data_IF_881776122689
#
_entry.id   IF_881776122689
#
_cell.length_a   1.000
_cell.length_b   1.000
_cell.length_c   1.000
_cell.angle_alpha   90.00
_cell.angle_beta   90.00
_cell.angle_gamma   90.00
#
_symmetry.space_group_name_H-M   'P 1'
#
loop_
_entity.id
_entity.type
_entity.pdbx_description
1 polymer ?
#
# COMPACT_ATOMS: atom_id res chain seq x y z
N UNK A 1 27.31 -21.45 14.24
CA UNK A 1 26.05 -21.73 14.68
C UNK A 1 26.18 -22.64 15.41
N UNK A 2 25.53 -22.72 16.33
CA UNK A 2 24.67 -23.54 17.63
C UNK A 2 23.80 -24.72 17.07
N UNK A 3 24.02 -25.95 17.15
CA UNK A 3 23.12 -27.34 16.48
C UNK A 3 22.08 -27.82 17.69
N UNK A 4 21.11 -27.44 17.56
CA UNK A 4 20.11 -28.02 18.46
C UNK A 4 19.41 -29.59 17.69
N UNK A 5 18.70 -30.13 18.27
CA UNK A 5 18.16 -31.29 18.10
C UNK A 5 17.42 -31.53 18.26
N UNK A 6 16.08 -31.84 17.42
CA UNK A 6 14.38 -32.33 17.97
C UNK A 6 14.35 -33.60 17.61
N UNK A 7 13.36 -34.42 18.27
CA UNK A 7 13.19 -35.46 18.56
C UNK A 7 11.68 -35.72 17.98
N UNK A 8 11.23 -36.20 17.40
CA UNK A 8 9.77 -36.51 17.14
C UNK A 8 9.46 -37.96 17.22
N UNK A 9 8.34 -38.32 18.45
CA UNK A 9 8.30 -39.92 18.54
C UNK A 9 6.32 -39.57 18.45
N UNK A 10 6.16 -40.96 18.32
CA UNK A 10 4.83 -41.75 18.06
C UNK A 10 4.59 -40.90 16.82
N UNK A 11 5.30 -41.45 15.80
CA UNK A 11 5.28 -41.05 14.05
C UNK A 11 4.78 -42.42 13.62
N UNK A 12 3.62 -42.69 13.50
CA UNK A 12 3.49 -44.35 12.61
C UNK A 12 4.21 -44.67 11.47
N UNK A 13 5.14 -45.56 11.23
CA UNK A 13 5.50 -46.28 10.64
C UNK A 13 5.03 -45.79 9.24
N UNK A 14 3.60 -45.91 9.00
CA UNK A 14 3.29 -45.33 7.34
C UNK A 14 2.77 -44.16 7.05
N UNK A 15 3.10 -43.15 7.97
CA UNK A 15 3.11 -41.68 8.00
C UNK A 15 4.36 -41.25 7.88
N UNK A 16 5.55 -41.86 8.07
CA UNK A 16 6.77 -41.71 7.99
C UNK A 16 7.11 -42.11 6.69
N UNK A 17 6.89 -43.30 6.29
CA UNK A 17 7.29 -43.29 4.85
C UNK A 17 6.47 -42.93 4.21
N UNK A 18 5.06 -42.40 4.48
CA UNK A 18 4.43 -41.71 3.30
C UNK A 18 5.56 -39.47 3.25
N UNK A 19 6.10 -39.34 4.79
CA UNK A 19 6.77 -38.39 4.84
C UNK A 19 7.43 -38.31 3.33
N UNK A 20 8.65 -39.64 3.81
CA UNK A 20 9.89 -39.43 3.08
C UNK A 20 9.40 -40.00 1.64
N UNK A 21 8.21 -40.58 1.23
CA UNK A 21 8.36 -39.95 -0.05
C UNK A 21 7.29 -38.99 -0.97
N UNK A 22 7.00 -38.29 0.41
CA UNK A 22 6.63 -36.64 -0.34
C UNK A 22 7.71 -35.77 -0.38
N UNK A 23 8.81 -36.05 0.50
CA UNK A 23 9.97 -35.47 0.48
C UNK A 23 10.50 -35.62 -0.99
N UNK A 24 10.53 -36.47 -1.41
CA UNK A 24 11.39 -37.02 -2.84
C UNK A 24 10.53 -36.41 -3.93
N UNK A 25 9.37 -36.80 -3.47
CA UNK A 25 8.48 -36.22 -4.75
C UNK A 25 8.66 -34.71 -4.84
N UNK A 26 8.87 -33.86 -3.83
CA UNK A 26 8.57 -32.88 -4.01
C UNK A 26 10.41 -32.37 -4.05
N UNK A 27 11.14 -33.15 -4.67
CA UNK A 27 12.58 -32.87 -4.55
C UNK A 27 13.88 -32.41 -3.79
N UNK A 28 12.94 -32.76 -2.14
CA UNK A 28 14.00 -32.35 -1.38
C UNK A 28 15.24 -33.42 -1.12
N UNK A 29 16.01 -32.82 -0.77
CA UNK A 29 17.25 -33.75 -0.44
C UNK A 29 17.68 -34.55 0.80
N UNK A 30 16.57 -34.66 1.34
CA UNK A 30 16.08 -35.44 2.58
C UNK A 30 14.96 -35.01 3.32
N UNK A 31 14.34 -35.84 3.98
CA UNK A 31 13.06 -35.22 5.21
C UNK A 31 13.72 -34.50 6.54
N UNK A 32 14.47 -34.29 6.39
CA UNK A 32 14.64 -33.03 7.73
C UNK A 32 15.00 -31.74 6.98
N UNK A 33 15.21 -31.70 5.84
CA UNK A 33 15.25 -30.69 4.62
C UNK A 33 13.52 -30.25 4.65
N UNK A 34 13.12 -31.27 4.21
CA UNK A 34 11.50 -31.12 3.59
C UNK A 34 10.54 -30.48 4.97
N UNK A 35 10.85 -31.05 6.34
CA UNK A 35 10.13 -30.80 7.68
C UNK A 35 10.50 -29.58 8.36
N UNK A 36 12.29 -29.09 8.14
CA UNK A 36 12.82 -27.84 8.00
C UNK A 36 11.82 -26.61 7.71
N UNK A 37 11.77 -26.94 6.10
CA UNK A 37 10.66 -26.12 5.40
C UNK A 37 9.04 -26.23 5.68
N UNK A 38 8.87 -26.85 6.63
CA UNK A 38 7.57 -27.29 6.82
C UNK A 38 7.06 -26.25 8.26
N UNK A 39 7.95 -26.46 9.06
CA UNK A 39 8.77 -25.60 10.17
C UNK A 39 8.63 -24.34 9.55
N UNK A 40 9.55 -23.83 8.61
CA UNK A 40 9.95 -22.70 8.42
C UNK A 40 8.29 -21.59 7.59
N UNK A 41 7.55 -22.33 6.57
CA UNK A 41 6.03 -22.14 6.23
C UNK A 41 5.29 -22.06 7.86
N UNK A 42 4.98 -22.92 8.79
CA UNK A 42 4.21 -22.81 9.60
C UNK A 42 4.82 -21.79 10.36
N UNK A 43 6.33 -21.00 10.51
CA UNK A 43 6.37 -19.96 11.78
C UNK A 43 6.12 -18.35 10.77
N UNK A 44 6.54 -18.82 9.13
CA UNK A 44 6.15 -17.69 8.05
C UNK A 44 4.43 -17.45 7.90
N UNK A 45 3.60 -18.46 8.62
CA UNK A 45 2.40 -18.72 8.17
C UNK A 45 1.59 -18.17 9.25
N UNK A 46 2.21 -18.83 10.89
CA UNK A 46 1.78 -17.98 11.51
C UNK A 46 2.10 -16.75 12.22
N UNK A 47 3.06 -16.05 11.55
CA UNK A 47 3.40 -15.07 11.67
C UNK A 47 2.33 -13.78 10.56
N UNK A 48 2.13 -14.81 9.96
CA UNK A 48 0.59 -14.33 8.68
C UNK A 48 -0.78 -14.50 9.58
N UNK A 49 -0.96 -15.39 10.96
CA UNK A 49 -2.10 -15.67 10.83
C UNK A 49 -1.85 -15.86 12.29
N UNK A 50 -2.86 -14.24 12.75
CA UNK A 50 -3.12 -14.05 14.18
C UNK A 50 -3.05 -13.07 15.01
N UNK A 51 -1.76 -12.94 15.70
CA UNK A 51 -1.71 -12.29 17.09
C UNK A 51 -0.58 -10.89 16.96
N UNK A 52 -0.10 -10.74 16.47
CA UNK A 52 0.34 -9.27 16.31
C UNK A 52 1.29 -8.63 14.81
N UNK A 53 0.32 -8.16 13.61
CA UNK A 53 0.70 -8.13 12.46
C UNK A 53 0.50 -6.65 12.45
N UNK A 54 1.70 -6.14 13.17
CA UNK A 54 2.49 -4.61 12.68
C UNK A 54 2.19 -4.50 11.01
N UNK A 55 2.37 -5.07 9.92
CA UNK A 55 2.15 -4.90 8.69
C UNK A 55 0.46 -4.39 8.53
N UNK A 56 -0.45 -5.53 9.40
CA UNK A 56 -1.78 -4.85 8.91
C UNK A 56 -2.25 -4.02 9.85
N UNK A 57 -1.58 -3.73 10.80
CA UNK A 57 -1.49 -2.37 11.67
C UNK A 57 -1.56 -1.00 10.65
N UNK A 58 0.20 -1.05 10.19
CA UNK A 58 0.63 -0.61 9.09
C UNK A 58 -0.49 -0.39 8.00
N UNK A 59 -0.65 -1.25 7.41
CA UNK A 59 -1.87 -1.07 6.33
C UNK A 59 -3.23 -0.41 6.48
N UNK A 60 -3.82 -0.37 7.53
CA UNK A 60 -4.65 0.15 8.57
C UNK A 60 -4.49 1.71 8.12
N UNK A 61 -3.17 2.00 9.04
CA UNK A 61 -2.52 3.31 9.24
C UNK A 61 -2.44 4.40 7.97
N UNK A 62 -1.64 3.28 6.85
CA UNK A 62 -1.60 3.47 5.46
C UNK A 62 -3.06 3.94 4.80
N UNK A 63 -4.09 3.47 4.94
CA UNK A 63 -5.20 3.70 4.56
C UNK A 63 -6.30 4.22 4.56
N UNK A 64 -6.15 5.01 6.21
CA UNK A 64 -6.65 6.27 7.03
C UNK A 64 -5.53 7.65 6.44
N UNK A 65 -4.19 7.12 6.34
CA UNK A 65 -3.32 8.17 5.27
C UNK A 65 -3.92 8.44 4.05
N UNK A 66 -4.06 7.91 3.40
CA UNK A 66 -4.64 8.12 1.87
C UNK A 66 -6.11 8.34 1.63
N UNK A 67 -6.91 8.05 2.72
CA UNK A 67 -8.00 8.71 2.98
C UNK A 67 -7.70 10.13 3.46
N UNK A 68 -7.49 10.83 4.12
CA UNK A 68 -6.89 12.19 4.61
C UNK A 68 -6.22 12.68 3.18
N UNK A 69 -5.17 12.16 2.71
CA UNK A 69 -4.55 12.83 1.47
C UNK A 69 -5.68 13.09 0.26
N UNK A 70 -6.51 12.21 -0.01
CA UNK A 70 -7.73 11.97 -1.08
C UNK A 70 -8.74 13.50 -0.32
N UNK A 71 -9.05 13.23 0.24
CA UNK A 71 -10.02 14.72 1.53
C UNK A 71 -9.07 15.95 0.83
N UNK A 72 -7.43 16.11 1.17
CA UNK A 72 -6.93 17.01 1.19
C UNK A 72 -6.74 17.67 -0.34
N UNK A 73 -6.93 16.33 -1.42
CA UNK A 73 -6.46 16.85 -2.55
C UNK A 73 -7.71 17.11 -3.16
N UNK A 74 -9.36 17.02 -3.35
CA UNK A 74 -10.06 17.39 -3.34
C UNK A 74 -10.57 19.32 -2.73
N UNK A 75 -10.32 19.05 -1.60
CA UNK A 75 -10.06 20.80 -0.96
C UNK A 75 -8.97 21.50 -1.86
N UNK A 76 -7.65 21.09 -2.05
CA UNK A 76 -7.05 21.71 -3.17
C UNK A 76 -7.63 22.34 -4.54
N UNK A 77 -8.31 21.16 -5.23
CA UNK A 77 -8.72 21.14 -6.48
C UNK A 77 -9.84 22.45 -6.57
N UNK A 78 -11.31 22.39 -5.55
CA UNK A 78 -12.26 23.01 -5.26
C UNK A 78 -11.66 25.03 -5.12
N UNK A 79 -10.35 24.74 -4.01
CA UNK A 79 -9.68 25.97 -4.36
C UNK A 79 -9.29 26.53 -5.68
N UNK A 80 -8.12 25.83 -6.15
CA UNK A 80 -8.02 25.79 -7.14
C UNK A 80 -8.37 26.74 -8.27
N UNK A 81 -9.70 26.00 -8.59
CA UNK A 81 -10.96 26.19 -9.46
C UNK A 81 -11.63 27.28 -8.88
N UNK A 82 -11.64 28.02 -7.73
CA UNK A 82 -12.35 29.04 -7.02
C UNK A 82 -11.22 30.15 -7.13
N UNK A 83 -9.84 29.73 -7.28
CA UNK A 83 -9.34 31.18 -7.80
C UNK A 83 -8.99 31.39 -9.63
N UNK A 84 -8.57 30.18 -10.24
CA UNK A 84 -8.86 30.44 -11.26
C UNK A 84 -10.18 30.77 -11.69
N UNK A 85 -11.47 31.20 -10.93
CA UNK A 85 -12.33 32.05 -12.20
C UNK A 85 -12.00 33.06 -11.27
N UNK A 86 -11.55 33.10 -9.94
CA UNK A 86 -11.51 35.15 -10.17
C UNK A 86 -10.37 35.50 -10.66
N UNK A 87 -9.55 34.64 -10.91
CA UNK A 87 -8.33 35.56 -11.74
C UNK A 87 -8.95 35.71 -13.29
N UNK A 88 -10.25 35.00 -13.91
CA UNK A 88 -10.49 35.47 -15.09
C UNK A 88 -11.71 36.37 -14.86
N UNK A 89 -12.55 36.58 -13.67
CA UNK A 89 -13.19 37.97 -13.49
C UNK A 89 -12.32 39.26 -13.65
N UNK A 90 -11.07 39.50 -12.59
CA UNK A 90 -9.75 39.63 -12.55
C UNK A 90 -9.82 40.59 -13.94
N UNK A 91 -9.44 39.10 -15.28
CA UNK A 91 -9.45 39.73 -16.17
C UNK A 91 -10.03 40.25 -17.21
N UNK A 92 -11.34 40.32 -16.92
CA UNK A 92 -12.32 40.48 -17.70
C UNK A 92 -12.79 42.15 -16.88
N UNK A 93 -12.56 42.28 -15.41
CA UNK A 93 -12.63 43.70 -15.21
C UNK A 93 -11.59 44.66 -15.91
N UNK A 94 -10.23 44.03 -15.97
CA UNK A 94 -8.94 44.88 -16.29
C UNK A 94 -9.59 45.36 -18.04
N UNK A 95 -9.89 44.48 -18.61
CA UNK A 95 -10.31 44.68 -19.97
C UNK A 95 -11.45 45.29 -20.55
N UNK A 96 -12.68 45.41 -19.42
CA UNK A 96 -13.43 46.33 -19.71
C UNK A 96 -13.13 47.47 -19.40
N UNK A 97 -12.16 47.81 -18.33
CA UNK A 97 -11.12 49.27 -17.71
C UNK A 97 -10.62 50.00 -19.15
N UNK A 98 -9.60 49.04 -19.69
CA UNK A 98 -9.25 49.50 -20.88
C UNK A 98 -10.11 49.84 -21.64
N UNK A 99 -10.93 49.29 -22.55
CA UNK A 99 -11.77 49.57 -23.13
C UNK A 99 -12.39 51.21 -22.95
N UNK A 100 -12.51 51.38 -21.45
CA UNK A 100 -13.45 52.41 -21.25
C UNK A 100 -12.33 53.37 -21.55
N UNK A 101 -11.62 53.33 -21.23
CA UNK A 101 -9.78 54.45 -21.18
C UNK A 101 -9.52 54.91 -22.70
N UNK A 102 -9.58 53.66 -23.42
CA UNK A 102 -9.64 54.08 -25.05
C UNK A 102 -10.86 55.13 -25.33
N UNK A 103 -12.17 54.63 -25.15
CA UNK A 103 -12.98 55.30 -25.35
C UNK A 103 -13.30 56.72 -25.01
N UNK A 104 -12.81 57.05 -23.98
CA UNK A 104 -12.05 58.21 -23.65
C UNK A 104 -11.42 58.58 -23.86
N UNK A 105 -10.37 58.37 -24.23
CA UNK A 105 -9.16 59.20 -24.91
C UNK A 105 -9.89 59.51 -25.96
N UNK A 106 -10.84 58.98 -26.85
CA UNK A 106 -11.24 58.78 -28.33
C UNK A 106 -12.03 59.92 -28.75
N UNK A 107 -12.92 60.63 -27.18
CA UNK A 107 -13.72 61.28 -27.03
C UNK A 107 -13.47 62.66 -26.01
N UNK A 108 -12.05 63.00 -25.61
CA UNK A 108 -11.77 64.19 -25.57
C UNK A 108 -11.39 64.61 -26.79
N UNK A 109 -12.23 65.58 -27.39
CA UNK A 109 -12.04 66.77 -28.75
C UNK A 109 -13.00 67.51 -28.81
#
# INVERSE_FOLDING_TARGET
MEKRQLHIYNVPSHEYEQLKKLAERLNYPNLNQFLLSQFKTIIDNESLNYLHNEFADELLDLKELQKEINENMVKLQVTELGLKNQVDQYGQAIMLWLELLEYSMKNVR
#
